data_IF_027127916378
#
_entry.id   IF_027127916378
#
_cell.length_a   1.000
_cell.length_b   1.000
_cell.length_c   1.000
_cell.angle_alpha   90.00
_cell.angle_beta   90.00
_cell.angle_gamma   90.00
#
_symmetry.space_group_name_H-M   'P 1'
#
loop_
_entity.id
_entity.type
_entity.pdbx_description
1 polymer ?
#
# COMPACT_ATOMS: atom_id res chain seq x y z
N UNK A 1 -0.99 -10.11 31.21
CA UNK A 1 -0.34 -9.42 29.92
C UNK A 1 -1.38 -9.22 29.41
N UNK A 2 -1.15 -7.92 28.46
CA UNK A 2 -1.69 -7.65 27.05
C UNK A 2 -1.50 -8.35 25.78
N UNK A 3 -2.27 -9.01 25.45
CA UNK A 3 -2.13 -10.63 24.45
C UNK A 3 -1.74 -9.54 23.33
N UNK A 4 -0.74 -9.59 22.80
CA UNK A 4 -0.58 -9.47 21.59
C UNK A 4 -1.29 -9.81 20.55
N UNK A 5 -2.11 -8.91 19.76
CA UNK A 5 -3.05 -9.48 18.68
C UNK A 5 -2.41 -9.77 17.70
N UNK A 6 -2.32 -11.17 17.67
CA UNK A 6 -1.35 -11.77 16.26
C UNK A 6 -2.44 -11.36 15.53
N UNK A 7 -1.82 -10.36 14.28
CA UNK A 7 -2.51 -10.12 12.91
C UNK A 7 -1.95 -11.29 11.94
N UNK A 8 -3.62 -12.14 11.43
CA UNK A 8 -2.79 -13.13 10.69
C UNK A 8 -2.59 -12.69 9.47
N UNK A 9 -1.59 -12.78 9.15
CA UNK A 9 -0.75 -12.96 8.10
C UNK A 9 -1.71 -13.66 6.88
N UNK A 10 -2.34 -14.86 6.74
CA UNK A 10 -2.93 -14.54 5.71
C UNK A 10 -4.41 -13.55 5.77
N UNK A 11 -4.71 -12.81 6.12
CA UNK A 11 -5.65 -11.67 6.09
C UNK A 11 -5.48 -10.51 5.05
N UNK A 12 -5.90 -11.16 3.49
CA UNK A 12 -5.74 -10.81 2.36
C UNK A 12 -7.19 -9.68 2.51
N UNK A 13 -7.12 -8.43 2.58
CA UNK A 13 -8.07 -7.38 2.30
C UNK A 13 -8.60 -7.90 0.87
N UNK A 14 -9.44 -8.44 0.12
CA UNK A 14 -9.55 -8.66 -0.66
C UNK A 14 -10.02 -7.46 -1.73
N UNK A 15 -9.27 -7.01 -2.76
CA UNK A 15 -10.07 -5.83 -3.45
C UNK A 15 -11.21 -6.06 -3.63
N UNK A 16 -12.05 -4.85 -3.57
CA UNK A 16 -13.36 -4.71 -4.14
C UNK A 16 -13.45 -5.36 -5.42
N UNK A 17 -14.33 -6.12 -6.09
CA UNK A 17 -14.24 -6.76 -7.47
C UNK A 17 -15.83 -5.84 -8.14
N UNK A 18 -14.60 -4.81 -8.43
CA UNK A 18 -15.24 -4.10 -9.57
C UNK A 18 -15.06 -4.78 -11.14
N UNK A 19 -15.73 -4.81 -11.95
CA UNK A 19 -15.94 -5.58 -13.18
C UNK A 19 -15.89 -7.24 -13.56
N UNK A 20 -17.15 -7.59 -13.76
CA UNK A 20 -17.27 -8.55 -14.49
C UNK A 20 -18.95 -8.79 -15.28
N UNK A 21 -18.48 -9.35 -16.47
CA UNK A 21 -19.37 -8.89 -17.53
C UNK A 21 -20.67 -9.56 -17.49
N UNK A 22 -21.87 -8.67 -17.66
CA UNK A 22 -23.03 -9.04 -17.56
C UNK A 22 -23.69 -10.42 -18.15
N UNK A 23 -23.51 -11.38 -18.21
CA UNK A 23 -23.95 -12.45 -18.96
C UNK A 23 -23.88 -14.06 -18.13
N UNK A 24 -24.05 -13.84 -16.82
CA UNK A 24 -24.29 -15.08 -16.05
C UNK A 24 -25.25 -14.83 -15.23
N UNK A 25 -26.40 -16.02 -15.64
CA UNK A 25 -27.53 -15.52 -14.48
C UNK A 25 -27.62 -16.09 -13.14
N UNK A 26 -27.34 -15.56 -11.95
CA UNK A 26 -26.88 -16.25 -11.13
C UNK A 26 -28.55 -17.28 -10.68
N UNK A 27 -28.07 -18.44 -10.60
CA UNK A 27 -29.51 -18.96 -9.75
C UNK A 27 -28.86 -18.88 -8.40
N UNK A 28 -30.44 -18.30 -7.75
CA UNK A 28 -31.00 -18.58 -6.70
C UNK A 28 -30.18 -17.79 -5.70
N UNK A 29 -29.59 -16.75 -5.02
CA UNK A 29 -29.78 -16.52 -3.43
C UNK A 29 -28.41 -17.24 -2.68
N UNK A 30 -26.98 -17.23 -3.28
CA UNK A 30 -25.88 -17.65 -2.17
C UNK A 30 -25.76 -16.16 -2.10
N UNK A 31 -26.13 -15.70 -0.45
CA UNK A 31 -25.29 -14.63 -0.37
C UNK A 31 -24.47 -14.95 0.67
N UNK A 32 -23.33 -15.08 -0.01
CA UNK A 32 -22.02 -15.07 0.66
C UNK A 32 -21.38 -14.43 1.47
N UNK A 33 -21.78 -15.06 2.88
CA UNK A 33 -21.58 -14.27 3.95
C UNK A 33 -20.65 -13.12 4.15
N UNK A 34 -19.54 -13.81 3.47
CA UNK A 34 -17.77 -13.13 3.05
C UNK A 34 -18.49 -11.82 2.40
N UNK A 35 -19.30 -11.79 1.65
CA UNK A 35 -19.55 -10.58 1.03
C UNK A 35 -19.45 -9.19 1.26
N UNK A 36 -20.08 -9.18 3.04
CA UNK A 36 -20.61 -8.21 3.97
C UNK A 36 -19.12 -8.23 4.68
N UNK A 37 -17.97 -8.91 4.76
CA UNK A 37 -17.19 -8.56 5.70
C UNK A 37 -15.97 -8.21 4.59
N UNK A 38 -15.97 -6.71 5.40
CA UNK A 38 -15.03 -5.85 5.06
C UNK A 38 -14.02 -5.80 6.25
N UNK A 39 -12.53 -5.90 5.81
CA UNK A 39 -11.40 -6.14 6.77
C UNK A 39 -11.41 -4.93 7.73
N UNK A 40 -12.28 -4.71 8.76
CA UNK A 40 -12.28 -3.67 9.56
C UNK A 40 -11.40 -3.49 10.77
N UNK A 41 -10.03 -3.81 9.96
CA UNK A 41 -8.74 -3.02 11.25
C UNK A 41 -7.57 -2.19 10.57
N UNK A 42 -7.13 -1.65 11.03
CA UNK A 42 -5.58 -0.90 10.70
C UNK A 42 -4.63 -1.94 10.63
N UNK A 43 -3.78 -1.66 9.56
CA UNK A 43 -2.77 -2.57 9.32
C UNK A 43 -1.38 -2.61 10.05
N UNK A 44 -1.64 -1.15 10.89
CA UNK A 44 -0.48 -1.47 11.64
C UNK A 44 -0.72 -1.24 13.09
N UNK A 45 -1.57 -1.10 13.62
CA UNK A 45 -1.75 -1.05 15.01
C UNK A 45 -3.25 -2.29 15.64
N UNK A 46 -3.92 -2.84 14.55
CA UNK A 46 -4.90 -3.75 14.44
C UNK A 46 -6.38 -2.80 15.41
N UNK A 47 -6.98 -1.92 15.57
CA UNK A 47 -7.65 -1.18 15.91
C UNK A 47 -9.01 -1.46 15.17
N UNK A 48 -10.04 -1.39 15.25
CA UNK A 48 -11.02 -1.24 14.44
C UNK A 48 -11.31 0.18 13.13
N UNK A 49 -11.00 -0.16 11.82
CA UNK A 49 -11.21 0.76 10.94
C UNK A 49 -11.47 0.25 9.64
N UNK A 50 -12.40 0.86 8.75
CA UNK A 50 -12.60 0.32 7.33
C UNK A 50 -12.05 1.28 6.29
N UNK A 51 -10.98 2.24 6.68
CA UNK A 51 -10.18 2.67 5.63
C UNK A 51 -9.01 2.12 5.85
N UNK A 52 -8.45 0.50 6.43
CA UNK A 52 -7.27 0.27 6.02
C UNK A 52 -6.33 0.84 7.63
N UNK A 53 -6.19 2.18 7.76
CA UNK A 53 -5.15 2.70 8.50
C UNK A 53 -6.51 3.82 9.57
N UNK A 54 -6.04 3.88 10.88
CA UNK A 54 -6.75 4.54 11.52
C UNK A 54 -6.21 6.06 11.94
N UNK A 55 -7.12 6.54 12.58
CA UNK A 55 -6.43 8.53 12.67
C UNK A 55 -5.51 8.56 13.40
N UNK A 56 -4.83 7.67 14.70
CA UNK A 56 -3.72 7.55 15.14
C UNK A 56 -2.79 7.40 14.16
N UNK A 57 -3.02 6.31 13.70
CA UNK A 57 -1.61 6.02 12.33
C UNK A 57 -1.48 6.44 11.23
N UNK A 58 -2.30 7.60 11.18
CA UNK A 58 -2.02 8.62 10.20
C UNK A 58 -2.16 10.11 11.02
N UNK A 59 -2.06 10.00 11.91
CA UNK A 59 -1.57 11.36 12.74
C UNK A 59 0.05 10.83 12.65
N UNK A 60 0.44 10.06 12.98
CA UNK A 60 2.30 9.35 13.31
C UNK A 60 2.46 8.73 11.91
N UNK A 61 2.93 9.63 11.13
CA UNK A 61 3.08 8.84 9.92
C UNK A 61 4.91 8.35 9.42
N UNK A 62 5.60 8.69 10.25
CA UNK A 62 7.25 8.04 10.13
C UNK A 62 7.36 6.95 10.62
N UNK A 63 6.13 6.30 11.69
CA UNK A 63 5.97 5.43 12.23
C UNK A 63 5.21 4.73 11.67
N UNK A 64 4.62 4.85 10.86
CA UNK A 64 3.73 4.10 10.03
C UNK A 64 4.22 3.89 9.05
N UNK A 65 4.90 4.74 8.30
CA UNK A 65 5.49 4.73 6.82
C UNK A 65 6.70 3.06 7.47
N UNK A 66 7.77 3.54 8.34
CA UNK A 66 8.65 2.53 8.99
C UNK A 66 8.14 1.10 8.86
N UNK A 67 6.84 0.76 9.64
CA UNK A 67 6.21 -0.50 9.74
C UNK A 67 5.67 -1.07 8.36
N UNK A 68 5.04 0.14 7.83
CA UNK A 68 4.37 -0.80 6.43
C UNK A 68 5.69 -0.82 5.27
N UNK A 69 6.61 -0.27 5.14
CA UNK A 69 7.68 -0.51 4.46
C UNK A 69 8.52 -1.90 5.31
N UNK A 70 8.99 -2.12 6.29
CA UNK A 70 9.31 -3.33 6.63
C UNK A 70 8.29 -4.47 6.84
N UNK A 71 6.80 -4.19 6.21
CA UNK A 71 6.04 -5.28 5.87
C UNK A 71 6.00 -6.08 4.79
N UNK A 72 6.04 -4.94 3.75
CA UNK A 72 6.26 -4.72 2.40
C UNK A 72 7.84 -5.92 2.05
N UNK A 73 8.99 -5.40 2.60
CA UNK A 73 10.36 -6.04 2.48
C UNK A 73 10.54 -7.62 3.26
N UNK A 74 9.47 -7.79 3.97
CA UNK A 74 9.73 -9.12 4.53
C UNK A 74 9.05 -9.92 3.74
N UNK A 75 7.83 -9.19 3.29
CA UNK A 75 6.96 -10.54 2.49
C UNK A 75 7.84 -10.21 1.11
N UNK A 76 8.18 -9.32 0.44
CA UNK A 76 9.09 -9.76 -1.01
C UNK A 76 10.74 -10.99 -0.56
N UNK A 77 10.82 -10.81 0.41
CA UNK A 77 12.05 -11.15 0.61
C UNK A 77 11.37 -12.63 1.16
N UNK A 78 10.33 -13.24 1.39
CA UNK A 78 9.43 -14.29 1.18
C UNK A 78 9.26 -14.94 0.18
N UNK A 79 9.07 -13.74 -0.86
CA UNK A 79 8.16 -14.35 -1.82
C UNK A 79 9.51 -14.84 -2.95
N UNK A 80 10.86 -14.02 -2.90
CA UNK A 80 11.75 -14.43 -3.67
C UNK A 80 12.56 -16.09 -3.04
N UNK A 81 12.27 -15.61 -2.34
CA UNK A 81 13.36 -17.04 -1.23
C UNK A 81 12.37 -18.49 -1.68
N UNK A 82 11.34 -18.60 -1.85
CA UNK A 82 10.30 -19.40 -2.42
C UNK A 82 10.61 -19.61 -3.34
N UNK A 83 10.36 -18.30 -4.10
CA UNK A 83 10.35 -18.78 -5.51
C UNK A 83 11.65 -19.43 -6.32
N UNK A 84 12.51 -19.06 -5.29
CA UNK A 84 14.14 -19.18 -5.55
C UNK A 84 14.62 -21.06 -5.41
N UNK A 85 13.50 -21.62 -4.60
CA UNK A 85 13.55 -23.18 -3.91
C UNK A 85 13.07 -23.60 -4.96
N UNK A 86 11.41 -23.23 -5.21
CA UNK A 86 10.65 -24.33 -6.83
C UNK A 86 11.62 -23.90 -8.04
N UNK A 87 12.51 -23.20 -7.70
CA UNK A 87 12.89 -22.55 -9.43
C UNK A 87 14.65 -23.32 -9.44
N UNK A 88 14.82 -23.73 -8.19
CA UNK A 88 15.91 -24.47 -7.86
C UNK A 88 15.55 -26.06 -8.37
N UNK A 89 14.11 -26.25 -7.90
CA UNK A 89 13.63 -27.29 -7.94
C UNK A 89 13.03 -28.12 -9.14
N UNK A 90 12.69 -27.11 -9.87
CA UNK A 90 12.08 -27.21 -11.05
C UNK A 90 12.89 -27.19 -11.92
N UNK A 91 14.01 -26.18 -11.80
CA UNK A 91 15.16 -26.04 -13.22
C UNK A 91 14.38 -25.08 -13.61
N UNK A 92 13.51 -24.36 -13.44
CA UNK A 92 13.06 -23.02 -14.12
C UNK A 92 13.55 -21.99 -14.52
N UNK A 93 13.84 -21.27 -15.50
CA UNK A 93 14.40 -19.93 -15.46
C UNK A 93 14.46 -18.80 -14.19
N UNK A 94 15.45 -18.16 -13.71
CA UNK A 94 14.73 -16.95 -12.96
C UNK A 94 13.83 -16.02 -13.85
N UNK A 95 12.67 -15.86 -13.98
CA UNK A 95 11.66 -14.83 -14.21
C UNK A 95 10.72 -15.66 -14.80
N UNK A 96 11.10 -17.15 -15.24
CA UNK A 96 9.89 -17.74 -15.83
C UNK A 96 8.66 -18.15 -14.29
N UNK A 97 7.40 -18.44 -14.79
CA UNK A 97 6.32 -18.63 -13.23
C UNK A 97 6.75 -20.44 -13.11
N UNK A 98 7.02 -20.76 -12.41
CA UNK A 98 7.10 -22.37 -12.24
C UNK A 98 5.43 -23.00 -11.86
N UNK A 99 5.32 -23.75 -12.90
CA UNK A 99 4.03 -24.31 -12.73
C UNK A 99 4.19 -25.62 -12.22
N UNK A 100 4.99 -26.21 -10.76
CA UNK A 100 4.39 -27.37 -10.43
C UNK A 100 3.32 -27.43 -9.41
N UNK A 101 2.59 -28.54 -9.73
CA UNK A 101 1.42 -28.77 -8.58
C UNK A 101 1.72 -29.93 -7.94
N UNK A 102 2.60 -30.56 -7.59
CA UNK A 102 2.84 -31.49 -6.21
C UNK A 102 2.37 -31.13 -5.27
N UNK A 103 1.36 -31.46 -4.78
CA UNK A 103 0.49 -31.84 -3.47
C UNK A 103 1.60 -32.06 -2.50
N UNK A 104 2.10 -33.61 -2.99
CA UNK A 104 3.43 -33.75 -2.12
C UNK A 104 4.65 -33.05 -1.83
N UNK A 105 4.34 -31.94 -2.50
CA UNK A 105 5.95 -31.06 -1.80
C UNK A 105 5.35 -30.19 -1.40
N UNK A 106 6.47 -30.07 -0.42
CA UNK A 106 6.29 -29.19 1.07
C UNK A 106 5.98 -27.55 0.96
N UNK A 107 6.73 -27.35 -0.28
CA UNK A 107 6.99 -25.64 -0.60
C UNK A 107 5.64 -25.31 -1.61
N UNK A 108 5.03 -26.75 -1.84
CA UNK A 108 3.76 -26.26 -2.56
C UNK A 108 3.23 -24.83 -2.21
N UNK A 109 2.01 -25.08 -1.05
CA UNK A 109 1.28 -24.36 -0.52
C UNK A 109 2.03 -23.11 0.67
N UNK A 110 3.33 -23.17 0.34
CA UNK A 110 4.35 -22.23 0.94
C UNK A 110 4.38 -21.24 -0.21
N UNK A 111 4.60 -21.66 -1.19
CA UNK A 111 4.89 -20.49 -2.75
C UNK A 111 3.03 -20.07 -2.98
N UNK A 112 2.38 -20.85 -3.03
CA UNK A 112 1.09 -20.40 -3.31
C UNK A 112 1.04 -18.96 -2.45
N UNK A 113 1.01 -19.40 -0.79
CA UNK A 113 0.66 -18.18 0.41
C UNK A 113 1.83 -17.04 -0.26
N UNK A 114 2.98 -17.34 -0.24
CA UNK A 114 3.83 -16.14 -0.92
C UNK A 114 2.97 -15.61 -2.18
N UNK A 115 2.67 -15.76 -3.03
CA UNK A 115 1.92 -15.72 -4.68
C UNK A 115 1.04 -14.47 -3.66
N UNK A 116 -0.19 -15.52 -2.78
CA UNK A 116 -1.19 -14.51 -2.79
C UNK A 116 -0.57 -13.32 -2.07
N UNK A 117 -0.37 -13.32 -0.79
CA UNK A 117 0.45 -12.42 0.01
C UNK A 117 0.97 -10.82 -0.85
N UNK A 118 1.52 -11.17 -2.02
CA UNK A 118 2.34 -10.71 -2.45
C UNK A 118 0.87 -9.54 -3.90
N UNK A 119 0.20 -9.92 -3.97
CA UNK A 119 -0.75 -9.56 -4.26
C UNK A 119 -1.68 -8.16 -3.41
N UNK A 120 -1.78 -8.72 -2.03
CA UNK A 120 -2.07 -7.98 -0.75
C UNK A 120 -0.95 -6.86 -0.53
N UNK A 121 -0.08 -6.67 -0.65
CA UNK A 121 1.35 -5.96 -0.34
C UNK A 121 1.04 -4.78 -1.58
N UNK A 122 0.68 -5.15 -3.21
CA UNK A 122 0.05 -3.99 -3.81
C UNK A 122 -0.61 -2.96 -3.20
N UNK A 123 -1.54 -3.49 -2.61
CA UNK A 123 -2.61 -2.49 -1.23
C UNK A 123 -2.06 -2.04 -0.47
N UNK A 124 -1.24 -2.44 -0.08
CA UNK A 124 -0.32 -1.78 1.03
C UNK A 124 0.76 -0.80 0.75
N UNK A 125 1.73 -1.08 -0.39
CA UNK A 125 1.90 -0.09 -1.32
C UNK A 125 1.02 1.49 -1.54
N UNK A 126 -0.10 1.27 -2.22
CA UNK A 126 -1.11 2.20 -2.37
C UNK A 126 -1.48 3.07 -1.09
N UNK A 127 -1.84 2.56 -0.47
CA UNK A 127 -2.02 2.85 1.28
C UNK A 127 -0.80 3.83 1.83
N UNK A 128 0.48 3.62 1.50
CA UNK A 128 2.14 4.09 2.20
C UNK A 128 2.29 5.15 0.96
N UNK A 129 1.95 5.14 0.01
CA UNK A 129 1.95 6.30 -1.10
C UNK A 129 1.10 7.42 -0.48
N UNK A 130 0.14 7.08 -0.24
CA UNK A 130 -0.79 7.97 0.60
C UNK A 130 -0.84 8.63 1.35
N UNK A 131 -0.24 8.17 2.98
CA UNK A 131 0.56 8.36 4.03
C UNK A 131 1.89 9.18 3.84
N UNK A 132 2.70 8.61 2.53
CA UNK A 132 4.01 9.78 2.30
C UNK A 132 3.19 11.07 1.22
N UNK A 133 2.43 10.97 1.15
CA UNK A 133 2.06 12.29 0.11
C UNK A 133 0.82 13.20 0.93
N UNK A 134 0.35 12.73 1.77
CA UNK A 134 -0.02 13.46 3.16
C UNK A 134 0.86 13.99 3.88
N UNK A 135 2.17 13.17 4.43
CA UNK A 135 3.19 14.10 5.11
C UNK A 135 3.67 15.47 4.38
N UNK A 136 4.21 15.32 2.84
CA UNK A 136 4.64 16.09 1.55
C UNK A 136 3.69 17.68 2.07
N UNK A 137 2.51 17.46 1.88
CA UNK A 137 1.41 18.31 2.10
C UNK A 137 1.62 18.81 2.96
N UNK A 138 1.40 18.90 4.08
CA UNK A 138 1.68 18.97 5.60
C UNK A 138 2.92 20.03 5.79
N UNK A 139 4.08 19.39 5.15
CA UNK A 139 5.59 20.28 5.39
C UNK A 139 5.36 21.46 4.60
N UNK A 140 4.92 21.90 3.30
CA UNK A 140 4.34 22.74 2.42
C UNK A 140 3.99 24.25 2.78
N UNK A 141 2.50 23.96 3.76
CA UNK A 141 2.26 24.87 4.85
C UNK A 141 2.94 25.55 5.76
N UNK A 142 3.72 24.76 6.53
CA UNK A 142 4.79 25.23 7.75
C UNK A 142 5.78 26.46 7.09
N UNK A 143 5.81 26.72 6.24
CA UNK A 143 7.35 27.39 5.58
C UNK A 143 6.79 29.10 4.73
N UNK A 144 5.16 29.43 5.24
CA UNK A 144 4.60 30.02 4.76
C UNK A 144 4.87 31.49 5.59
N UNK A 145 4.73 31.08 7.02
CA UNK A 145 4.19 31.97 8.67
C UNK A 145 5.89 32.58 9.25
N UNK A 146 6.49 32.84 7.95
CA UNK A 146 7.92 33.86 9.18
C UNK A 146 8.22 34.92 8.22
N UNK A 147 7.60 35.87 7.48
CA UNK A 147 8.08 37.03 6.99
C UNK A 147 6.68 38.27 7.74
N UNK A 148 6.77 38.52 9.50
CA UNK A 148 6.12 39.95 9.31
C UNK A 148 7.09 40.46 10.56
N UNK A 149 7.98 41.73 10.24
CA UNK A 149 8.85 42.61 11.05
C UNK A 149 9.43 43.57 10.02
N UNK A 150 8.62 44.65 9.48
CA UNK A 150 8.58 45.71 8.60
C UNK A 150 10.09 46.32 8.53
N UNK A 151 10.22 46.51 7.39
CA UNK A 151 10.15 47.74 7.25
C UNK A 151 9.72 48.70 5.61
N UNK A 152 9.27 50.14 6.05
CA UNK A 152 8.67 51.03 5.32
C UNK A 152 9.44 51.49 3.90
N UNK A 153 8.68 51.68 2.55
CA UNK A 153 9.32 52.37 1.84
C UNK A 153 10.50 51.64 0.83
N UNK A 154 9.33 51.36 -0.37
CA UNK A 154 10.15 51.52 -2.01
C UNK A 154 9.60 50.80 -3.13
N UNK A 155 7.80 51.40 -3.26
CA UNK A 155 7.32 51.38 -4.98
C UNK A 155 7.59 52.11 -5.98
N UNK A 156 9.00 51.58 -6.16
CA UNK A 156 9.64 51.63 -7.74
C UNK A 156 10.76 50.90 -8.64
N UNK A 157 9.86 49.75 -8.53
CA UNK A 157 10.86 48.39 -9.10
C UNK A 157 9.98 47.49 -10.12
N UNK A 158 9.49 47.86 -10.89
CA UNK A 158 8.36 47.34 -11.79
C UNK A 158 8.48 48.43 -12.92
N UNK A 159 9.26 49.15 -13.21
CA UNK A 159 9.26 49.53 -15.04
C UNK A 159 10.61 49.31 -15.74
N UNK A 160 11.45 48.01 -15.66
CA UNK A 160 12.10 47.70 -16.46
C UNK A 160 11.98 46.23 -17.42
N UNK A 161 10.94 45.27 -17.29
CA UNK A 161 10.76 44.00 -18.18
C UNK A 161 10.11 44.23 -18.99
N UNK A 162 9.42 45.36 -19.78
CA UNK A 162 8.82 45.83 -21.02
C UNK A 162 9.17 46.66 -22.15
N UNK A 163 10.41 46.47 -22.64
CA UNK A 163 11.27 47.11 -23.75
C UNK A 163 11.10 45.61 -24.57
N UNK A 164 10.19 45.64 -25.67
CA UNK A 164 10.84 44.68 -26.88
C UNK A 164 10.94 45.45 -27.77
N UNK A 165 11.83 45.41 -28.61
CA UNK A 165 12.75 45.84 -29.48
C UNK A 165 11.16 45.22 -31.23
N UNK A 166 11.45 46.69 -31.03
CA UNK A 166 10.15 46.41 -32.79
C UNK A 166 11.54 46.16 -34.08
N UNK A 167 11.02 45.31 -34.97
CA UNK A 167 11.53 45.48 -36.38
C UNK A 167 10.54 44.80 -37.01
#
# INVERSE_FOLDING_TARGET
MPKTRYLDPTASPRKAKEMMPMDFKPSSNRLNIEEHFFNSQCLVCGSPTSEGLCDDCYFFPEETIAILLGRIQANDMRLIKTQQICTTCTGTMLGEPVQCESLDCPWFFSRKRADNEQEFMMIVQEILEDVVNAKMEESVYSTTDNEESGNSEDDDYMDFLFQTPEN
#
